data_IF_659393237627
#
_entry.id   IF_659393237627
#
_cell.length_a   1.000
_cell.length_b   1.000
_cell.length_c   1.000
_cell.angle_alpha   90.00
_cell.angle_beta   90.00
_cell.angle_gamma   90.00
#
_symmetry.space_group_name_H-M   'P 1'
#
loop_
_entity.id
_entity.type
_entity.pdbx_description
1 polymer ?
#
# COMPACT_ATOMS: atom_id res chain seq x y z
N UNK A 1 20.42 -3.37 -30.41
CA UNK A 1 19.61 -3.13 -29.77
C UNK A 1 19.49 -2.83 -28.47
N UNK A 2 19.32 -1.36 -28.16
CA UNK A 2 19.72 -1.04 -26.71
C UNK A 2 18.05 -1.20 -26.36
N UNK A 3 18.03 -1.99 -25.13
CA UNK A 3 17.00 -2.18 -24.11
C UNK A 3 16.54 -0.96 -23.95
N UNK A 4 15.36 0.35 -24.43
CA UNK A 4 15.25 1.41 -23.80
C UNK A 4 14.13 0.58 -22.08
N UNK A 5 14.90 0.48 -21.35
CA UNK A 5 14.24 0.40 -20.21
C UNK A 5 13.66 1.68 -20.16
N UNK A 6 12.68 1.53 -20.23
CA UNK A 6 11.04 2.18 -19.51
C UNK A 6 11.40 2.85 -18.01
N UNK A 7 12.40 4.17 -18.04
CA UNK A 7 12.57 4.00 -16.09
C UNK A 7 11.02 5.00 -15.46
N UNK A 8 10.97 3.98 -14.55
CA UNK A 8 9.73 3.86 -13.40
C UNK A 8 10.18 4.71 -12.30
N UNK A 9 8.82 5.37 -12.19
CA UNK A 9 8.88 6.06 -10.81
C UNK A 9 8.07 5.37 -10.09
N UNK A 10 8.77 5.17 -8.89
CA UNK A 10 7.86 4.49 -7.98
C UNK A 10 7.37 5.93 -7.02
N UNK A 11 6.29 5.57 -6.55
CA UNK A 11 5.30 6.45 -5.77
C UNK A 11 4.75 5.53 -5.11
N UNK A 12 4.69 6.08 -3.24
CA UNK A 12 4.31 5.75 -2.20
C UNK A 12 3.07 6.98 -1.69
N UNK A 13 1.78 6.72 -2.22
CA UNK A 13 0.76 7.55 -1.51
C UNK A 13 -0.06 7.47 0.05
N UNK A 14 0.13 8.15 0.87
CA UNK A 14 -0.38 7.71 1.94
C UNK A 14 -1.38 8.98 2.10
N UNK A 15 -1.58 9.29 3.93
CA UNK A 15 -2.46 10.25 4.57
C UNK A 15 -1.28 10.95 4.85
N UNK A 16 -1.22 12.46 4.32
CA UNK A 16 0.03 13.75 4.88
C UNK A 16 1.17 12.84 4.66
N UNK A 17 1.31 12.23 3.86
CA UNK A 17 3.24 11.97 3.40
C UNK A 17 2.52 11.08 1.72
N UNK A 18 3.52 11.64 0.61
CA UNK A 18 4.22 11.10 -0.50
C UNK A 18 4.96 11.21 -0.47
N UNK A 19 5.59 10.19 -0.97
CA UNK A 19 6.64 8.85 -1.00
C UNK A 19 7.90 9.15 -2.18
N UNK A 20 8.67 9.53 -2.46
CA UNK A 20 9.07 9.41 -4.12
C UNK A 20 10.26 8.79 -4.39
N UNK A 21 10.76 8.09 -5.11
CA UNK A 21 11.51 7.27 -5.48
C UNK A 21 11.40 7.14 -7.43
N UNK A 22 12.58 8.44 -8.16
CA UNK A 22 12.94 8.59 -9.48
C UNK A 22 13.92 7.37 -9.29
N UNK A 23 14.77 6.53 -10.46
CA UNK A 23 15.51 6.43 -10.81
C UNK A 23 16.93 7.02 -10.59
N UNK A 24 18.26 6.41 -10.01
CA UNK A 24 19.53 7.25 -10.26
C UNK A 24 19.38 8.08 -8.84
N UNK A 25 18.34 8.60 -8.35
CA UNK A 25 18.19 9.97 -7.46
C UNK A 25 17.62 9.25 -6.04
N UNK A 26 18.24 10.33 -4.99
CA UNK A 26 17.61 9.85 -3.52
C UNK A 26 16.36 10.19 -3.62
N UNK A 27 15.82 9.05 -2.79
CA UNK A 27 14.17 8.99 -2.44
C UNK A 27 13.87 10.07 -1.12
N UNK A 28 12.97 10.89 -2.10
CA UNK A 28 12.21 11.68 -1.34
C UNK A 28 11.19 11.62 -0.69
N UNK A 29 11.09 12.52 0.94
CA UNK A 29 9.74 12.43 1.38
C UNK A 29 9.24 13.60 1.37
N UNK A 30 7.82 13.76 0.76
CA UNK A 30 7.33 15.17 0.78
C UNK A 30 6.01 15.08 1.75
N UNK A 31 6.23 15.78 3.08
CA UNK A 31 5.00 16.06 3.82
C UNK A 31 3.98 16.90 3.24
N UNK A 32 2.54 16.64 3.34
CA UNK A 32 1.66 17.62 3.57
C UNK A 32 0.35 17.23 5.06
N UNK A 33 -0.39 18.15 4.57
CA UNK A 33 -1.77 18.17 5.37
C UNK A 33 -2.37 16.90 5.17
N UNK A 34 -2.86 16.22 6.41
CA UNK A 34 -3.83 14.66 6.29
C UNK A 34 -5.23 15.59 5.36
N UNK A 35 -5.53 16.86 5.28
CA UNK A 35 -7.01 17.14 5.07
C UNK A 35 -6.79 17.81 3.47
N UNK A 36 -5.33 17.69 2.91
CA UNK A 36 -5.79 17.51 1.59
C UNK A 36 -6.27 17.05 0.55
N UNK A 37 -6.91 17.43 -0.80
CA UNK A 37 -7.43 16.59 -1.48
C UNK A 37 -6.85 16.26 -2.29
N UNK A 38 -6.66 15.05 -2.54
CA UNK A 38 -5.62 14.50 -3.88
C UNK A 38 -5.73 15.40 -5.09
N UNK A 39 -6.19 15.61 -5.16
CA UNK A 39 -5.89 16.25 -6.49
C UNK A 39 -5.00 17.80 -6.08
N UNK A 40 -4.77 18.00 -5.26
CA UNK A 40 -3.15 19.41 -3.98
C UNK A 40 -2.32 18.34 -3.92
N UNK A 41 -2.68 16.87 -3.26
CA UNK A 41 -1.02 16.27 -3.55
C UNK A 41 -0.68 15.86 -4.38
N UNK A 42 -1.23 15.32 -5.43
CA UNK A 42 -1.16 15.42 -7.13
C UNK A 42 -0.19 16.19 -7.58
N UNK A 43 -0.73 18.39 -7.92
CA UNK A 43 -0.81 19.04 -8.21
C UNK A 43 1.28 19.11 -7.34
N UNK A 44 0.90 19.53 -5.98
CA UNK A 44 2.33 19.27 -5.18
C UNK A 44 3.48 17.98 -5.75
N UNK A 45 3.30 17.05 -6.01
CA UNK A 45 3.99 15.64 -6.61
C UNK A 45 4.47 15.98 -8.08
N UNK A 46 3.63 16.63 -8.84
CA UNK A 46 4.11 17.18 -10.16
C UNK A 46 5.19 18.40 -9.85
N UNK A 47 5.23 19.35 -9.48
CA UNK A 47 5.95 20.22 -9.21
C UNK A 47 7.17 19.63 -8.68
N UNK A 48 7.45 18.85 -7.78
CA UNK A 48 8.71 17.75 -7.21
C UNK A 48 9.43 17.13 -8.58
N UNK A 49 8.43 16.25 -9.30
CA UNK A 49 8.42 15.62 -10.63
C UNK A 49 9.68 16.58 -11.17
N UNK A 50 8.98 17.86 -11.57
CA UNK A 50 9.32 18.75 -12.59
C UNK A 50 11.09 19.23 -12.38
N UNK A 51 10.91 19.64 -11.13
CA UNK A 51 12.08 20.11 -10.36
C UNK A 51 13.43 19.35 -10.35
N UNK A 52 13.13 17.97 -10.49
CA UNK A 52 14.32 16.40 -10.67
C UNK A 52 14.80 16.53 -11.68
N UNK A 53 14.87 17.31 -12.62
CA UNK A 53 15.27 17.60 -14.09
C UNK A 53 14.84 16.46 -15.17
N UNK A 54 13.33 16.24 -14.98
CA UNK A 54 12.70 14.95 -15.62
C UNK A 54 12.29 15.63 -16.76
N UNK A 55 12.26 16.96 -16.91
CA UNK A 55 11.33 17.92 -18.52
C UNK A 55 12.28 17.39 -19.64
N UNK A 56 12.91 17.04 -19.87
CA UNK A 56 14.13 16.98 -21.27
C UNK A 56 14.54 16.06 -21.95
N UNK A 57 14.30 14.32 -20.90
CA UNK A 57 14.91 13.55 -21.72
C UNK A 57 14.08 12.29 -22.24
N UNK A 58 12.69 12.50 -21.55
CA UNK A 58 12.22 10.68 -21.36
C UNK A 58 10.36 10.55 -22.26
N UNK A 59 10.63 10.32 -23.40
CA UNK A 59 10.14 9.21 -24.10
C UNK A 59 9.05 8.65 -22.98
N UNK A 60 8.13 8.47 -22.76
CA UNK A 60 6.56 7.35 -21.95
C UNK A 60 7.71 7.09 -20.89
N UNK A 61 7.09 7.92 -19.73
CA UNK A 61 7.32 7.53 -18.30
C UNK A 61 6.31 6.75 -17.52
N UNK A 62 6.77 5.63 -16.95
CA UNK A 62 5.95 4.96 -16.14
C UNK A 62 5.76 5.05 -14.57
N UNK A 63 4.58 5.08 -13.88
CA UNK A 63 4.48 5.21 -12.82
C UNK A 63 4.16 3.66 -12.02
N UNK A 64 4.68 3.48 -10.85
CA UNK A 64 4.34 2.48 -9.74
C UNK A 64 4.26 2.84 -9.14
N UNK A 65 2.76 2.83 -8.35
CA UNK A 65 1.64 3.32 -7.44
C UNK A 65 1.22 2.51 -6.02
N UNK A 66 2.35 2.66 -4.92
CA UNK A 66 1.79 2.17 -4.25
C UNK A 66 1.09 2.73 -3.29
N UNK A 67 0.15 2.28 -2.75
CA UNK A 67 -1.03 3.35 -1.68
C UNK A 67 -0.82 2.91 -0.14
N UNK A 68 -0.89 3.89 0.72
CA UNK A 68 -0.80 3.29 2.27
C UNK A 68 -2.08 2.22 2.23
N UNK A 69 -1.66 1.55 3.70
CA UNK A 69 -3.15 1.12 4.44
C UNK A 69 -3.91 2.46 4.37
N UNK A 70 -3.79 3.44 4.75
CA UNK A 70 -5.13 4.19 5.32
C UNK A 70 -5.94 4.95 4.50
N UNK A 71 -5.11 5.26 2.46
CA UNK A 71 -5.81 5.16 1.86
C UNK A 71 -6.41 3.93 0.81
N UNK A 72 -5.96 2.72 1.81
CA UNK A 72 -6.39 1.42 0.59
C UNK A 72 -6.58 0.10 1.62
N UNK A 73 -7.03 0.39 2.56
CA UNK A 73 -7.47 -0.57 3.75
C UNK A 73 -7.25 -1.78 3.35
N UNK A 74 -6.84 -3.06 4.08
CA UNK A 74 -7.09 -4.17 3.84
C UNK A 74 -8.28 -4.57 4.40
N UNK A 75 -8.82 -5.25 4.16
CA UNK A 75 -10.36 -5.78 4.68
C UNK A 75 -10.63 -7.10 4.26
N UNK A 76 -10.57 -8.19 5.41
CA UNK A 76 -10.76 -9.33 5.28
C UNK A 76 -12.53 -9.99 5.44
N UNK A 77 -12.20 -10.52 4.05
CA UNK A 77 -13.92 -11.32 3.98
C UNK A 77 -14.07 -12.74 3.66
N UNK A 78 -15.18 -13.48 4.28
CA UNK A 78 -15.46 -14.68 4.25
C UNK A 78 -16.34 -15.72 3.00
N UNK A 79 -15.64 -15.84 2.04
CA UNK A 79 -16.18 -16.78 1.15
C UNK A 79 -16.71 -18.09 1.63
N UNK A 80 -18.14 -18.62 1.08
CA UNK A 80 -18.62 -19.97 1.31
C UNK A 80 -17.86 -20.81 0.59
N UNK A 81 -18.01 -22.32 1.46
CA UNK A 81 -16.64 -23.00 1.05
C UNK A 81 -16.91 -23.63 -0.34
N UNK A 82 -18.19 -23.32 -0.82
CA UNK A 82 -19.01 -24.08 -2.48
C UNK A 82 -18.47 -22.97 -3.48
N UNK A 83 -17.80 -21.91 -2.84
CA UNK A 83 -17.36 -20.77 -3.79
C UNK A 83 -15.92 -21.08 -3.92
N UNK A 84 -15.95 -21.75 -5.27
CA UNK A 84 -14.45 -21.73 -6.05
C UNK A 84 -13.95 -20.73 -7.32
N UNK A 85 -15.00 -20.14 -7.68
CA UNK A 85 -14.95 -19.20 -9.14
C UNK A 85 -14.56 -18.28 -8.35
N UNK A 86 -12.85 -17.49 -9.27
CA UNK A 86 -12.65 -16.29 -9.10
C UNK A 86 -13.57 -15.48 -9.40
N UNK A 87 -14.85 -15.04 -10.56
CA UNK A 87 -15.29 -14.11 -10.66
C UNK A 87 -16.46 -13.90 -9.38
N UNK A 88 -16.86 -14.98 -8.55
CA UNK A 88 -18.08 -15.36 -7.69
C UNK A 88 -17.35 -14.79 -6.62
N UNK A 89 -15.76 -15.14 -6.13
CA UNK A 89 -14.86 -14.43 -4.96
C UNK A 89 -14.60 -13.15 -5.17
N UNK A 90 -14.77 -12.48 -6.20
CA UNK A 90 -14.22 -11.19 -5.97
C UNK A 90 -15.56 -10.16 -6.48
N UNK A 91 -16.72 -10.98 -6.29
CA UNK A 91 -18.17 -10.54 -6.44
C UNK A 91 -18.17 -10.13 -4.94
N UNK A 92 -18.22 -11.14 -4.00
CA UNK A 92 -18.42 -11.15 -2.85
C UNK A 92 -17.14 -10.00 -1.93
N UNK A 93 -15.93 -10.29 -2.83
CA UNK A 93 -14.80 -9.41 -1.88
C UNK A 93 -14.97 -8.04 -1.90
N UNK A 94 -16.03 -7.59 -3.60
CA UNK A 94 -16.39 -6.33 -3.59
C UNK A 94 -17.82 -6.02 -2.41
N UNK A 95 -18.62 -6.80 -2.79
CA UNK A 95 -19.60 -6.53 -1.58
C UNK A 95 -19.41 -6.48 -0.18
N UNK A 96 -18.05 -6.95 -0.08
CA UNK A 96 -17.74 -7.24 1.97
C UNK A 96 -16.61 -5.89 1.79
N UNK A 97 -16.27 -4.98 1.16
CA UNK A 97 -15.61 -4.09 0.99
C UNK A 97 -16.89 -2.72 0.56
N UNK A 98 -17.17 -3.08 0.05
CA UNK A 98 -18.29 -1.93 -0.11
C UNK A 98 -19.19 -1.26 1.08
N UNK A 99 -19.93 -2.56 1.71
CA UNK A 99 -20.39 -3.08 3.08
C UNK A 99 -19.28 -2.37 4.44
N UNK A 100 -17.88 -2.67 4.53
CA UNK A 100 -16.91 -2.16 5.37
C UNK A 100 -17.03 -0.48 5.32
N UNK A 101 -17.41 -0.39 3.85
CA UNK A 101 -17.30 1.30 3.74
C UNK A 101 -18.42 2.00 3.85
N UNK A 102 -19.44 1.16 3.89
CA UNK A 102 -20.61 1.76 3.93
C UNK A 102 -21.01 2.60 2.84
N UNK A 103 -20.55 1.99 1.42
CA UNK A 103 -21.04 2.76 0.15
C UNK A 103 -21.95 1.68 -0.90
N UNK A 104 -22.18 2.26 -1.85
CA UNK A 104 -22.66 1.20 -2.91
C UNK A 104 -21.36 0.45 -3.82
N UNK A 105 -22.00 -0.61 -3.93
CA UNK A 105 -20.19 -1.61 -4.88
C UNK A 105 -19.51 -0.25 -6.15
N UNK A 106 -20.29 0.24 -7.15
CA UNK A 106 -20.27 0.94 -7.88
C UNK A 106 -19.05 2.13 -7.46
N UNK A 107 -19.20 2.49 -6.34
CA UNK A 107 -18.64 3.68 -5.57
C UNK A 107 -17.51 3.78 -5.27
N UNK A 108 -16.66 1.99 -5.49
CA UNK A 108 -15.44 1.61 -4.91
C UNK A 108 -15.18 0.72 -6.20
N UNK A 109 -13.22 0.43 -6.20
CA UNK A 109 -12.96 -0.39 -7.41
C UNK A 109 -12.10 -0.93 -6.01
N UNK A 110 -12.20 -2.67 -6.61
CA UNK A 110 -11.50 -3.12 -5.59
C UNK A 110 -10.67 -4.60 -6.16
N UNK A 111 -9.36 -5.04 -5.44
CA UNK A 111 -8.97 -6.13 -6.05
C UNK A 111 -8.49 -6.84 -4.49
N UNK A 112 -8.39 -7.89 -5.09
CA UNK A 112 -8.09 -9.36 -3.97
C UNK A 112 -6.77 -9.36 -4.28
N UNK A 113 -6.27 -10.34 -3.02
CA UNK A 113 -4.70 -10.32 -2.63
C UNK A 113 -4.78 -11.61 -3.80
N UNK A 114 -4.08 -11.62 -4.68
CA UNK A 114 -3.36 -12.55 -5.73
C UNK A 114 -3.03 -13.92 -4.61
N UNK A 115 -2.80 -14.04 -3.72
CA UNK A 115 -2.32 -15.05 -2.56
C UNK A 115 -3.57 -16.00 -2.17
N UNK A 116 -4.58 -15.64 -2.59
CA UNK A 116 -5.88 -16.39 -2.01
C UNK A 116 -6.54 -16.19 -0.88
N UNK A 117 -5.73 -15.34 -0.30
CA UNK A 117 -6.04 -15.35 1.59
C UNK A 117 -7.63 -14.61 1.66
N UNK A 118 -8.41 -14.56 0.75
CA UNK A 118 -9.57 -13.49 1.56
C UNK A 118 -9.79 -12.75 1.92
N UNK A 119 -8.82 -11.88 1.25
CA UNK A 119 -8.35 -10.21 1.81
C UNK A 119 -8.54 -9.51 0.04
N UNK A 120 -9.03 -8.40 0.44
CA UNK A 120 -9.25 -7.47 -0.25
C UNK A 120 -8.60 -5.86 -0.48
N UNK A 121 -8.56 -4.95 -1.35
CA UNK A 121 -8.04 -3.15 -0.80
C UNK A 121 -8.95 -2.74 -1.89
N UNK A 122 -9.18 -1.91 -1.34
CA UNK A 122 -10.66 -0.82 -2.27
C UNK A 122 -10.38 0.60 -1.72
N UNK A 123 -10.32 0.83 -3.25
CA UNK A 123 -10.15 2.89 -2.76
C UNK A 123 -12.22 3.78 -4.09
N UNK A 124 -12.40 4.43 -3.20
CA UNK A 124 -12.94 5.11 -3.91
C UNK A 124 -12.72 5.14 -5.67
N UNK A 125 -14.36 5.15 -6.14
CA UNK A 125 -14.07 5.27 -7.35
C UNK A 125 -13.70 6.71 -8.25
N UNK A 126 -13.85 7.62 -7.69
CA UNK A 126 -13.80 9.03 -7.98
C UNK A 126 -11.93 9.56 -7.53
N UNK A 127 -11.19 9.12 -6.44
CA UNK A 127 -10.22 9.02 -6.08
C UNK A 127 -9.37 8.47 -7.00
N UNK A 128 -9.70 7.33 -7.94
CA UNK A 128 -8.69 6.62 -9.19
C UNK A 128 -9.26 7.61 -9.97
N UNK A 129 -10.15 8.03 -10.66
CA UNK A 129 -10.57 8.80 -11.94
C UNK A 129 -9.98 9.68 -11.89
N UNK A 130 -9.46 10.35 -10.85
CA UNK A 130 -9.08 11.76 -10.29
C UNK A 130 -7.41 11.55 -10.52
N UNK A 131 -6.60 10.12 -10.43
CA UNK A 131 -5.52 9.69 -10.43
C UNK A 131 -5.17 9.27 -11.92
N UNK A 132 -6.01 8.92 -12.37
CA UNK A 132 -5.94 8.18 -13.71
C UNK A 132 -5.67 9.73 -14.85
N UNK A 133 -6.82 10.40 -14.50
CA UNK A 133 -6.85 11.44 -14.97
C UNK A 133 -5.37 12.34 -14.89
N UNK A 134 -5.25 12.83 -13.75
CA UNK A 134 -3.80 13.64 -13.70
C UNK A 134 -2.47 12.90 -14.17
N UNK A 135 -3.08 11.37 -14.43
CA UNK A 135 -1.34 11.26 -14.53
C UNK A 135 -1.22 11.07 -16.18
N UNK A 136 -2.72 10.84 -17.23
CA UNK A 136 -2.69 11.27 -18.43
C UNK A 136 -2.39 13.38 -19.10
N UNK A 137 -2.80 13.55 -17.70
CA UNK A 137 -2.79 15.18 -18.03
C UNK A 137 -1.03 15.64 -18.24
N UNK A 138 -0.64 14.70 -17.47
CA UNK A 138 1.22 15.22 -17.43
C UNK A 138 1.76 13.93 -18.28
N UNK A 139 1.10 12.86 -19.38
CA UNK A 139 1.60 11.92 -20.02
C UNK A 139 2.16 10.78 -19.86
N UNK A 140 2.46 10.52 -18.36
CA UNK A 140 2.36 9.89 -17.46
C UNK A 140 1.65 8.72 -17.61
N UNK A 141 1.72 7.03 -17.62
CA UNK A 141 1.44 5.61 -17.53
C UNK A 141 1.49 5.35 -16.19
N UNK A 142 0.19 5.28 -15.85
CA UNK A 142 0.59 4.01 -14.57
C UNK A 142 0.64 2.50 -14.85
N UNK A 143 1.91 2.17 -14.45
CA UNK A 143 1.88 0.98 -14.57
C UNK A 143 1.73 -0.51 -13.88
N UNK A 144 1.49 -0.02 -12.38
CA UNK A 144 0.76 -0.60 -12.09
C UNK A 144 -0.03 0.23 -10.13
N UNK A 145 -0.74 -0.01 -9.79
CA UNK A 145 -1.09 0.56 -8.63
C UNK A 145 -1.02 -0.42 -7.34
N UNK A 146 -1.04 -0.57 -6.44
CA UNK A 146 -1.39 -1.68 -5.62
C UNK A 146 -0.99 -0.91 -4.27
N UNK A 147 -2.24 -1.94 -2.86
CA UNK A 147 -1.36 -1.16 -1.70
C UNK A 147 -0.14 -1.86 -1.20
N UNK A 148 0.14 -0.84 -0.13
CA UNK A 148 1.60 -1.57 -0.12
C UNK A 148 1.47 -3.17 0.81
N UNK A 149 0.39 -3.42 1.69
CA UNK A 149 0.41 -4.44 2.19
C UNK A 149 0.69 -5.75 1.14
N UNK A 150 0.00 -5.53 0.24
CA UNK A 150 0.30 -6.42 -1.14
C UNK A 150 1.48 -7.25 -1.12
N UNK A 151 2.55 -5.83 -1.35
CA UNK A 151 4.28 -5.93 -1.18
C UNK A 151 3.81 -6.77 -0.05
N UNK A 152 4.00 -6.04 0.80
CA UNK A 152 4.62 -7.10 2.65
C UNK A 152 4.16 -8.11 2.60
N UNK A 153 2.99 -8.72 2.00
CA UNK A 153 2.62 -10.09 2.10
C UNK A 153 3.59 -10.86 1.15
N UNK A 154 3.98 -10.61 -0.21
CA UNK A 154 4.66 -11.11 -0.86
C UNK A 154 6.28 -11.08 -0.74
N UNK A 155 6.86 -10.20 0.20
CA UNK A 155 8.35 -10.34 0.49
C UNK A 155 8.57 -11.68 1.01
N UNK A 156 10.20 -11.44 0.95
CA UNK A 156 10.66 -13.13 1.16
C UNK A 156 10.44 -13.49 2.52
N UNK A 157 10.80 -12.81 3.87
CA UNK A 157 10.61 -12.47 5.16
C UNK A 157 9.28 -12.60 5.54
N UNK A 158 8.09 -12.42 4.98
CA UNK A 158 6.26 -12.61 5.29
C UNK A 158 6.47 -14.02 4.80
N UNK A 159 7.25 -14.89 3.80
CA UNK A 159 6.76 -15.89 3.25
C UNK A 159 8.00 -16.99 3.89
N UNK A 160 8.59 -16.61 4.67
CA UNK A 160 9.53 -17.99 5.26
C UNK A 160 9.66 -17.99 6.40
N UNK A 161 8.25 -17.17 7.62
CA UNK A 161 8.01 -16.63 9.00
C UNK A 161 7.16 -18.09 9.41
N UNK A 162 7.60 -18.93 10.74
CA UNK A 162 6.16 -19.49 11.26
C UNK A 162 5.00 -18.17 11.95
N UNK A 163 5.18 -16.92 11.86
CA UNK A 163 4.12 -16.24 12.30
C UNK A 163 3.26 -16.45 11.44
N UNK A 164 1.36 -15.92 12.64
CA UNK A 164 0.73 -16.49 12.49
C UNK A 164 0.14 -15.23 11.70
N UNK A 165 0.49 -14.42 11.10
CA UNK A 165 0.20 -13.22 10.29
C UNK A 165 1.61 -12.06 10.40
N UNK A 166 1.23 -10.73 9.96
CA UNK A 166 2.16 -9.75 9.38
C UNK A 166 1.01 -8.68 10.72
N UNK A 167 1.97 -7.92 11.10
CA UNK A 167 1.85 -6.38 11.41
C UNK A 167 2.39 -5.64 10.59
N UNK A 168 2.00 -4.96 9.68
CA UNK A 168 2.75 -3.56 9.09
C UNK A 168 2.62 -2.33 9.36
N UNK A 169 3.66 -1.47 9.79
CA UNK A 169 3.66 -0.35 9.97
C UNK A 169 4.20 0.42 8.96
N UNK A 170 3.43 1.27 8.63
CA UNK A 170 3.53 2.38 7.69
C UNK A 170 3.92 3.78 8.41
N UNK A 171 4.03 4.73 7.61
CA UNK A 171 4.17 6.04 8.04
C UNK A 171 2.80 6.66 8.30
N UNK A 172 1.94 6.48 7.67
CA UNK A 172 0.41 6.99 7.90
C UNK A 172 -0.73 6.03 8.20
N UNK A 173 -0.13 4.48 9.13
CA UNK A 173 -1.21 3.47 9.30
C UNK A 173 -0.14 2.18 9.84
N UNK A 174 -1.06 1.12 10.36
CA UNK A 174 -0.79 -0.02 10.64
C UNK A 174 -1.71 -0.78 9.81
N UNK A 175 -1.18 -1.41 8.97
CA UNK A 175 -1.80 -2.97 8.61
C UNK A 175 -1.77 -4.09 9.74
N UNK A 176 -2.73 -4.92 9.90
CA UNK A 176 -2.68 -6.40 10.21
C UNK A 176 -3.07 -6.98 9.42
N UNK A 177 -2.79 -8.49 8.92
CA UNK A 177 -2.96 -9.70 8.09
C UNK A 177 -2.65 -10.91 9.10
N UNK A 178 -3.83 -11.84 9.19
CA UNK A 178 -3.18 -12.90 10.09
C UNK A 178 -4.30 -13.92 9.70
N UNK A 179 -4.27 -15.22 9.87
CA UNK A 179 -5.28 -15.80 9.89
C UNK A 179 -5.93 -16.38 10.75
N UNK A 180 -7.32 -16.29 10.85
CA UNK A 180 -8.52 -16.68 12.08
C UNK A 180 -8.37 -17.94 12.26
N UNK A 181 -8.99 -18.37 13.79
CA UNK A 181 -8.79 -19.20 14.46
C UNK A 181 -9.75 -20.49 13.78
N UNK A 182 -10.72 -19.89 12.83
CA UNK A 182 -11.35 -20.78 11.54
C UNK A 182 -10.62 -21.00 10.78
N UNK A 183 -9.57 -20.32 9.60
CA UNK A 183 -9.30 -20.56 8.45
C UNK A 183 -9.93 -19.16 7.77
N UNK A 184 -10.48 -18.35 8.71
CA UNK A 184 -11.04 -16.60 7.86
C UNK A 184 -9.46 -15.80 8.30
N UNK A 185 -9.74 -14.83 6.87
CA UNK A 185 -8.51 -14.24 6.92
C UNK A 185 -8.94 -12.79 8.02
N UNK A 186 -7.72 -12.82 9.00
CA UNK A 186 -7.92 -11.16 9.50
C UNK A 186 -7.28 -10.02 8.85
N UNK A 187 -7.76 -9.31 7.74
CA UNK A 187 -7.21 -8.21 7.66
C UNK A 187 -7.73 -7.22 8.07
N UNK A 188 -7.29 -6.13 8.79
CA UNK A 188 -7.92 -4.46 9.04
C UNK A 188 -6.65 -3.40 8.59
N UNK A 189 -7.31 -2.16 8.77
CA UNK A 189 -6.03 -1.51 8.58
C UNK A 189 -6.37 -0.15 9.69
N UNK A 190 -5.71 0.40 10.63
CA UNK A 190 -5.86 1.57 11.78
C UNK A 190 -5.06 2.57 11.09
N UNK A 191 -5.66 3.45 10.85
CA UNK A 191 -5.10 4.92 9.97
C UNK A 191 -4.70 6.05 11.37
N UNK A 192 -3.13 6.24 10.92
CA UNK A 192 -3.00 7.51 11.57
C UNK A 192 -1.39 7.04 11.82
N UNK A 193 -0.54 8.11 12.63
CA UNK A 193 0.75 8.11 13.23
C UNK A 193 0.90 7.30 14.44
N UNK A 194 1.34 6.44 14.38
CA UNK A 194 1.59 5.28 15.78
C UNK A 194 3.18 5.37 16.68
N UNK A 195 4.28 6.13 15.97
CA UNK A 195 4.93 5.67 16.58
C UNK A 195 5.38 6.47 17.81
N UNK A 196 4.78 6.96 18.03
CA UNK A 196 4.53 6.92 20.18
C UNK A 196 4.29 5.98 21.11
N UNK A 197 4.36 6.25 22.07
CA UNK A 197 4.34 5.75 23.18
C UNK A 197 2.65 5.27 23.52
N UNK A 198 1.89 6.23 23.56
CA UNK A 198 0.44 6.15 23.61
C UNK A 198 -0.26 5.93 22.30
N UNK A 199 0.11 5.62 21.05
CA UNK A 199 0.06 5.25 19.50
C UNK A 199 -0.15 3.54 19.90
N UNK A 200 1.35 2.90 20.53
CA UNK A 200 1.58 1.89 20.73
C UNK A 200 0.41 0.92 21.88
N UNK A 201 -0.14 1.42 22.79
CA UNK A 201 -1.11 1.56 23.88
C UNK A 201 -2.60 1.02 23.07
N UNK A 202 -3.07 2.22 22.21
CA UNK A 202 -3.77 2.11 20.97
C UNK A 202 -4.23 0.74 19.56
N UNK A 203 -2.74 0.96 19.32
CA UNK A 203 -2.49 -0.54 18.27
C UNK A 203 -2.73 -1.78 19.06
N UNK A 204 -2.28 -2.06 20.70
CA UNK A 204 -2.33 -3.58 21.23
C UNK A 204 -4.25 -3.30 21.28
N UNK A 205 -4.61 -2.19 22.23
CA UNK A 205 -6.16 -2.61 22.16
C UNK A 205 -7.17 -2.99 20.73
N UNK A 206 -6.48 -2.24 19.47
CA UNK A 206 -6.80 -3.06 18.24
C UNK A 206 -6.63 -3.84 18.22
N UNK A 207 -5.39 -4.82 18.25
CA UNK A 207 -5.19 -6.05 18.10
C UNK A 207 -6.21 -6.68 18.88
N UNK A 208 -6.66 -7.03 20.08
CA UNK A 208 -7.19 -7.71 21.14
C UNK A 208 -8.26 -7.54 20.39
N UNK A 209 -8.79 -6.57 20.10
CA UNK A 209 -10.59 -6.08 19.25
C UNK A 209 -10.73 -7.08 17.96
N UNK A 210 -9.27 -7.50 17.08
CA UNK A 210 -9.07 -8.26 15.99
C UNK A 210 -9.39 -9.31 16.39
N UNK A 211 -9.05 -10.22 17.93
CA UNK A 211 -8.77 -11.35 18.57
C UNK A 211 -7.06 -11.82 18.28
N UNK A 212 -6.32 -10.59 17.80
CA UNK A 212 -4.78 -11.32 17.74
C UNK A 212 -4.02 -10.76 18.73
N UNK A 213 -2.58 -11.94 18.72
CA UNK A 213 -1.94 -11.37 19.71
C UNK A 213 -0.58 -11.04 19.21
N UNK A 214 -0.10 -10.10 19.81
CA UNK A 214 1.60 -9.19 19.21
C UNK A 214 2.42 -10.41 18.79
N UNK A 215 2.85 -10.60 19.94
CA UNK A 215 3.30 -11.87 20.03
C UNK A 215 3.89 -13.15 18.80
N UNK A 216 2.77 -13.27 18.45
CA UNK A 216 2.26 -13.90 16.77
C UNK A 216 2.42 -13.44 15.72
N UNK A 217 2.43 -12.28 15.52
CA UNK A 217 2.82 -11.37 14.38
C UNK A 217 4.44 -10.93 14.05
N UNK A 218 4.57 -11.30 13.42
CA UNK A 218 5.79 -11.02 12.28
C UNK A 218 5.50 -8.73 11.90
N UNK A 219 6.32 -8.29 12.46
CA UNK A 219 6.82 -6.75 12.51
C UNK A 219 7.35 -6.46 11.15
N UNK A 220 6.46 -5.85 10.14
CA UNK A 220 7.96 -5.11 9.13
C UNK A 220 7.42 -3.79 9.10
N UNK A 221 8.14 -2.93 9.32
CA UNK A 221 8.55 -1.52 9.11
C UNK A 221 8.75 -1.24 7.72
N UNK A 222 7.92 -0.50 7.40
CA UNK A 222 8.28 0.94 5.89
C UNK A 222 8.43 1.64 5.80
N UNK A 223 9.97 2.54 6.03
CA UNK A 223 10.25 3.66 6.19
C UNK A 223 10.71 4.16 4.77
N UNK A 224 11.39 5.55 4.42
CA UNK A 224 12.36 6.03 3.47
C UNK A 224 13.53 6.72 4.66
N UNK A 225 14.69 6.17 4.58
CA UNK A 225 15.54 6.78 5.65
C UNK A 225 16.28 7.60 4.07
N UNK A 226 16.72 8.86 3.90
CA UNK A 226 17.41 9.33 3.45
C UNK A 226 19.14 8.73 2.59
N UNK A 227 19.10 7.58 3.01
CA UNK A 227 20.57 7.04 2.34
C UNK A 227 19.85 5.54 1.83
N UNK A 228 19.86 5.64 0.46
CA UNK A 228 21.13 4.70 -0.52
C UNK A 228 20.57 4.71 -1.79
N UNK A 229 20.45 5.21 -2.89
CA UNK A 229 20.95 4.48 -4.02
C UNK A 229 20.80 3.26 -4.30
N UNK A 230 19.09 3.00 -4.37
CA UNK A 230 19.47 1.42 -4.82
C UNK A 230 19.69 0.75 -5.59
N UNK A 231 20.45 -0.17 -5.61
CA UNK A 231 21.28 -0.81 -6.50
C UNK A 231 19.81 -1.45 -7.47
N UNK A 232 20.05 -1.44 -8.81
CA UNK A 232 19.40 -1.65 -9.76
C UNK A 232 19.07 -2.84 -9.24
N UNK A 233 16.80 -2.91 -9.37
CA UNK A 233 16.20 -4.07 -9.30
C UNK A 233 14.56 -4.04 -8.93
N UNK A 234 14.03 -4.79 -9.80
CA UNK A 234 12.47 -4.69 -9.72
C UNK A 234 11.72 -5.09 -8.68
N UNK A 235 12.17 -4.49 -7.02
CA UNK A 235 11.45 -5.24 -5.93
C UNK A 235 11.05 -3.55 -5.49
N UNK A 236 9.90 -2.83 -5.99
CA UNK A 236 9.29 -1.48 -5.87
C UNK A 236 9.73 -1.75 -3.74
N UNK A 237 9.95 -0.71 -3.22
CA UNK A 237 9.74 -0.74 -2.18
C UNK A 237 10.54 -1.69 -1.08
N UNK A 238 11.22 -2.60 -1.36
CA UNK A 238 12.12 -4.22 -0.58
C UNK A 238 12.77 -3.48 0.13
N UNK A 239 13.84 -2.65 -0.58
CA UNK A 239 14.75 -1.96 0.53
C UNK A 239 14.26 -1.27 2.02
N UNK A 240 13.15 -0.44 1.34
CA UNK A 240 12.80 0.06 2.98
C UNK A 240 11.71 -0.44 3.85
N UNK A 241 12.27 -2.16 3.79
CA UNK A 241 11.49 -2.99 4.41
C UNK A 241 12.58 -2.96 5.92
N UNK A 242 12.25 -3.21 7.24
CA UNK A 242 12.81 -3.51 8.41
C UNK A 242 12.19 -4.07 9.03
N UNK A 243 12.48 -5.21 9.94
CA UNK A 243 11.91 -5.85 11.43
C UNK A 243 12.21 -5.33 12.46
N UNK A 244 11.11 -5.13 13.61
CA UNK A 244 11.45 -4.66 15.05
C UNK A 244 12.64 -5.00 15.14
N UNK A 245 13.34 -6.15 15.37
CA UNK A 245 14.81 -6.96 15.87
C UNK A 245 15.61 -5.76 14.85
N UNK A 246 15.75 -5.25 13.71
CA UNK A 246 16.72 -4.82 12.98
C UNK A 246 16.75 -3.12 13.32
N UNK A 247 16.19 -2.76 14.29
CA UNK A 247 16.35 -1.42 14.65
C UNK A 247 17.24 -1.02 15.37
N UNK A 248 18.29 -0.39 14.95
CA UNK A 248 19.76 -0.19 15.17
C UNK A 248 19.38 0.58 16.94
#
# INVERSE_FOLDING_TARGET
MWSVWSESVDIYLGQGVTMLKIPHQEAQRIQHPVTWPLERVLAQLAEVLSQGGTQHRLQRRTLQITLSGALCPATGFKAPQEVRRWNELRQIAHASAAATWGVEADQIVCDMDAGGRGITASVGTVWMQTLQRWAAGHHWRIASLRPLWAVATQSPRARQTDALGLLIHEPDAITAIADGAHGEAIASTLAGDYGQASGQALVRRWLVGLGLREDGLLHLNFGIRAQTAMPLGLKAWAAYWSTSAETP
#
